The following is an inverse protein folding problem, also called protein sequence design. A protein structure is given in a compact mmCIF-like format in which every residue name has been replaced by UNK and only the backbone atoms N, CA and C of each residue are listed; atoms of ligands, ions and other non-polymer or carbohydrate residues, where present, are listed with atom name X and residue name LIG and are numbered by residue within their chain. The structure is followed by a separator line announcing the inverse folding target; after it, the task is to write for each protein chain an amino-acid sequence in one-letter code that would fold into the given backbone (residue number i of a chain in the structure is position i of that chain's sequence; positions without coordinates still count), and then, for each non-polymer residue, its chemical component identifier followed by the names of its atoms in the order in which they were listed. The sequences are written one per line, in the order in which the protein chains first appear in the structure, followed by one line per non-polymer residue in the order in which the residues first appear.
data_IF_704286818494
#
_entry.id   IF_704286818494
#
_cell.length_a   1.000
_cell.length_b   1.000
_cell.length_c   1.000
_cell.angle_alpha   90.00
_cell.angle_beta   90.00
_cell.angle_gamma   90.00
#
_symmetry.space_group_name_H-M   'P 1'
#
loop_
_entity.id
_entity.type
_entity.pdbx_description
1 polymer ?
#
# COMPACT_ATOMS: atom_id res chain seq x y z
N UNK A 1 0.50 8.04 1.59
CA UNK A 1 -1.15 8.86 2.02
C UNK A 1 -2.13 8.06 1.59
N UNK A 2 -2.56 8.99 0.69
CA UNK A 2 -4.04 8.37 -0.36
C UNK A 2 -3.18 6.80 -1.14
N UNK A 3 -2.18 6.52 -1.59
CA UNK A 3 -2.01 5.23 -1.74
C UNK A 3 -1.55 4.21 -0.58
N UNK A 4 -1.62 4.61 1.03
CA UNK A 4 -1.61 3.60 2.10
C UNK A 4 -3.11 2.98 1.94
N UNK A 5 -4.57 3.49 1.34
CA UNK A 5 -5.43 3.18 1.56
C UNK A 5 -5.78 1.97 0.76
N UNK A 6 -5.42 1.78 -0.78
CA UNK A 6 -5.64 0.57 -1.77
C UNK A 6 -4.97 -0.49 -1.23
N UNK A 7 -3.50 -0.12 -0.02
CA UNK A 7 -2.67 -1.25 0.50
C UNK A 7 -3.50 -1.78 1.38
N UNK A 8 -3.84 -0.65 2.52
CA UNK A 8 -5.12 -1.83 3.30
C UNK A 8 -6.23 -2.64 2.73
N UNK A 9 -7.08 -2.03 1.73
CA UNK A 9 -7.94 -2.91 1.22
C UNK A 9 -7.35 -4.11 0.34
N UNK A 10 -6.16 -4.07 -0.21
CA UNK A 10 -5.58 -5.16 -0.82
C UNK A 10 -5.14 -6.42 0.55
N UNK A 11 -4.90 -6.16 1.33
CA UNK A 11 -4.20 -6.59 3.05
C UNK A 11 -5.51 -7.42 3.31
N UNK A 12 -6.46 -6.64 3.79
CA UNK A 12 -7.79 -7.35 3.99
C UNK A 12 -8.36 -8.41 3.01
N UNK A 13 -8.55 -7.78 1.62
CA UNK A 13 -8.99 -8.75 0.86
C UNK A 13 -8.01 -9.88 0.60
N UNK A 14 -7.26 -9.92 0.57
CA UNK A 14 -6.09 -11.47 0.64
C UNK A 14 -6.22 -12.16 1.91
N UNK A 15 -6.04 -11.45 3.16
CA UNK A 15 -6.65 -12.30 4.46
C UNK A 15 -7.87 -13.16 4.34
N UNK A 16 -8.67 -12.53 3.28
CA UNK A 16 -10.55 -12.58 3.37
C UNK A 16 -10.26 -14.09 2.59
N UNK A 17 -9.36 -14.40 1.70
CA UNK A 17 -8.89 -15.34 0.17
C UNK A 17 -8.69 -16.21 1.06
N UNK A 18 -6.84 -16.20 1.66
CA UNK A 18 -6.72 -16.96 2.46
C UNK A 18 -5.53 -16.30 3.30
N UNK A 19 -6.00 -17.30 4.91
CA UNK A 19 -5.18 -16.26 5.70
C UNK A 19 -3.41 -15.88 5.94
N UNK A 20 -3.15 -17.17 5.27
CA UNK A 20 -1.51 -17.34 4.86
C UNK A 20 -1.05 -16.28 4.32
N UNK A 21 -1.86 -16.15 2.97
CA UNK A 21 -1.82 -15.24 1.81
C UNK A 21 -1.78 -14.05 2.75
N UNK A 22 -2.94 -13.63 2.87
CA UNK A 22 -2.76 -12.39 4.11
C UNK A 22 -1.47 -12.02 5.64
N UNK A 23 -1.43 -12.94 6.05
CA UNK A 23 0.27 -12.52 6.26
C UNK A 23 1.38 -12.42 5.45
N UNK A 24 1.63 -13.22 4.71
CA UNK A 24 2.10 -12.86 3.57
C UNK A 24 2.21 -11.47 3.16
N UNK A 25 1.45 -10.91 2.30
CA UNK A 25 1.21 -9.58 2.12
C UNK A 25 1.05 -8.69 3.37
N UNK A 26 1.05 -8.83 4.39
CA UNK A 26 0.55 -7.74 5.41
C UNK A 26 2.41 -7.35 5.84
N UNK A 27 3.02 -8.38 5.75
CA UNK A 27 4.44 -8.69 6.41
C UNK A 27 5.08 -8.01 5.04
N UNK A 28 4.92 -8.08 3.70
CA UNK A 28 5.69 -7.46 2.76
C UNK A 28 5.44 -6.29 2.53
N UNK A 29 3.94 -5.55 2.82
CA UNK A 29 3.41 -4.08 3.18
C UNK A 29 4.21 -3.69 4.08
N UNK A 30 4.22 -4.40 5.79
CA UNK A 30 5.45 -3.26 6.51
C UNK A 30 6.68 -3.54 6.34
N UNK A 31 7.27 -3.84 5.40
CA UNK A 31 8.69 -3.76 4.85
C UNK A 31 8.16 -2.39 3.90
N UNK A 32 7.40 -2.23 3.06
CA UNK A 32 7.52 -1.49 2.08
C UNK A 32 6.91 -0.20 2.49
N UNK A 33 5.96 -0.38 4.09
CA UNK A 33 6.06 1.05 4.71
C UNK A 33 7.55 2.04 5.24
N UNK A 34 8.31 1.09 5.84
CA UNK A 34 9.65 1.36 6.54
C UNK A 34 10.10 2.91 5.53
N UNK A 35 10.47 2.09 4.28
CA UNK A 35 10.97 3.13 3.19
C UNK A 35 9.95 4.75 2.93
N UNK A 36 8.65 3.86 2.63
CA UNK A 36 7.31 5.23 2.50
C UNK A 36 7.55 6.05 3.94
N UNK A 37 7.41 5.59 4.92
CA UNK A 37 7.53 6.32 6.53
C UNK A 37 8.94 7.54 6.54
N UNK A 38 9.75 6.70 6.14
CA UNK A 38 11.09 7.87 5.40
C UNK A 38 10.94 9.10 4.58
N UNK A 39 10.17 8.04 3.90
CA UNK A 39 9.98 9.33 2.50
C UNK A 39 8.97 10.13 2.80
N UNK A 40 7.80 10.08 3.66
CA UNK A 40 7.35 11.54 3.92
C UNK A 40 7.28 11.96 5.37
N UNK A 41 8.45 10.92 6.78
CA UNK A 41 9.01 11.97 7.70
C UNK A 41 10.16 13.06 7.40
N UNK A 42 10.99 12.59 6.62
CA UNK A 42 12.18 13.28 5.99
C UNK A 42 11.90 14.89 5.40
N UNK A 43 11.33 14.72 4.58
CA UNK A 43 10.98 16.35 3.68
C UNK A 43 10.01 17.06 4.84
N UNK A 44 8.76 16.72 5.50
CA UNK A 44 8.12 17.15 6.62
C UNK A 44 9.29 17.82 7.26
N UNK A 45 10.37 17.07 8.37
CA UNK A 45 11.25 17.44 8.93
C UNK A 45 12.34 18.58 8.49
N UNK A 46 12.88 18.46 7.08
CA UNK A 46 13.08 19.29 6.85
C UNK A 46 13.09 20.50 6.02
N UNK A 47 11.46 20.30 6.11
CA UNK A 47 10.60 21.75 6.06
C UNK A 47 10.38 22.31 7.48
N UNK A 48 10.34 21.85 8.30
CA UNK A 48 9.54 22.23 9.54
C UNK A 48 10.14 22.23 11.10
N UNK A 49 11.64 21.46 10.55
CA UNK A 49 12.63 21.71 11.96
C UNK A 49 12.13 20.80 13.18
N UNK A 50 10.67 20.15 12.97
CA UNK A 50 9.69 19.57 14.16
C UNK A 50 10.06 18.17 14.15
N UNK A 51 10.74 17.42 14.81
CA UNK A 51 10.47 15.94 14.60
C UNK A 51 9.00 15.20 15.12
N UNK A 52 8.44 15.93 15.74
CA UNK A 52 7.26 15.36 16.04
C UNK A 52 6.22 15.92 15.45
N UNK A 53 6.10 16.43 14.70
CA UNK A 53 5.55 16.83 13.18
C UNK A 53 5.74 15.35 12.25
N UNK A 54 6.57 15.36 12.21
CA UNK A 54 7.46 15.27 11.05
C UNK A 54 7.19 13.14 11.48
N UNK A 55 6.76 12.43 12.75
CA UNK A 55 6.17 11.50 13.33
C UNK A 55 4.79 11.28 13.03
N UNK A 56 4.02 12.81 13.49
CA UNK A 56 2.70 12.12 13.63
C UNK A 56 2.06 12.32 12.22
N UNK A 57 2.65 12.97 10.91
CA UNK A 57 2.00 12.99 9.67
C UNK A 57 2.79 11.61 8.92
N UNK A 58 3.77 11.14 9.39
CA UNK A 58 3.91 9.35 8.62
C UNK A 58 3.19 8.58 9.64
N UNK A 59 2.51 9.10 10.94
CA UNK A 59 1.89 7.85 11.83
C UNK A 59 0.22 8.44 11.05
N UNK A 60 0.03 9.21 10.43
CA UNK A 60 -1.64 9.41 9.73
C UNK A 60 -1.84 8.89 8.90
N UNK A 61 -0.22 8.88 7.95
CA UNK A 61 -0.29 8.41 6.33
C UNK A 61 -0.34 7.10 6.55
N UNK A 62 0.21 6.52 7.72
CA UNK A 62 -0.17 4.90 7.86
C UNK A 62 -1.08 4.45 8.18
N UNK A 63 -2.03 5.18 8.87
CA UNK A 63 -3.56 5.16 9.54
C UNK A 63 -4.38 5.26 7.78
N UNK A 64 -4.19 5.26 6.75
CA UNK A 64 -5.15 5.06 6.00
C UNK A 64 -5.16 3.29 5.70
N UNK A 65 -4.19 2.82 5.72
CA UNK A 65 -4.48 1.45 5.70
C UNK A 65 -5.80 1.06 6.87
N UNK A 66 -5.36 0.69 7.84
CA UNK A 66 -6.59 -0.09 8.63
C UNK A 66 -7.86 0.62 8.07
N UNK A 67 -8.05 2.29 7.87
CA UNK A 67 -9.09 3.10 6.90
C UNK A 67 -9.38 2.38 6.00
N UNK A 68 -8.51 1.63 5.35
CA UNK A 68 -8.54 1.23 3.64
C UNK A 68 -9.28 -0.45 4.25
N UNK A 69 -8.57 -1.35 5.13
CA UNK A 69 -9.53 -2.65 5.28
C UNK A 69 -10.93 -2.47 5.96
N UNK A 70 -10.90 -1.73 6.91
CA UNK A 70 -12.33 -1.22 7.47
C UNK A 70 -13.11 -0.73 5.97
N UNK A 71 -12.96 -0.08 5.10
CA UNK A 71 -13.90 0.28 4.47
C UNK A 71 -13.70 -1.30 3.17
N UNK A 72 -13.04 -1.80 3.20
CA UNK A 72 -13.30 -2.79 2.51
C UNK A 72 -13.93 -3.98 2.63
N UNK A 73 -13.86 -3.85 4.45
CA UNK A 73 -14.91 -4.77 5.05
C UNK A 73 -16.11 -4.52 4.92
N UNK A 74 -16.80 -3.01 5.09
CA UNK A 74 -18.14 -2.39 4.93
C UNK A 74 -18.61 -2.76 3.81
N UNK A 75 -18.06 -2.80 2.17
CA UNK A 75 -18.20 -2.24 0.89
C UNK A 75 -18.63 -4.21 1.07
N UNK A 76 -18.33 -5.18 1.37
CA UNK A 76 -18.11 -7.10 1.51
C UNK A 76 -19.33 -7.04 2.40
N UNK A 77 -19.43 -6.03 3.59
CA UNK A 77 -20.84 -6.32 4.01
C UNK A 77 -22.02 -5.89 3.56
N UNK A 78 -22.22 -4.75 3.02
CA UNK A 78 -23.35 -3.95 2.02
C UNK A 78 -23.54 -4.76 0.98
N UNK A 79 -22.84 -5.56 -0.11
CA UNK A 79 -22.82 -5.65 -1.06
C UNK A 79 -23.35 -7.47 -1.46
N UNK A 80 -22.51 -8.13 -0.22
CA UNK A 80 -22.73 -9.75 -0.02
C UNK A 80 -23.57 -9.94 1.10
N UNK A 81 -24.04 -8.99 2.08
CA UNK A 81 -24.19 -9.28 2.51
C UNK A 81 -24.85 -10.00 3.90
N UNK A 82 -25.68 -9.79 5.16
CA UNK A 82 -25.95 -10.43 6.42
C UNK A 82 -25.19 -11.73 6.41
N UNK A 83 -25.36 -12.50 5.37
CA UNK A 83 -24.88 -14.19 6.21
C UNK A 83 -24.69 -14.68 4.72
N UNK A 84 -23.70 -14.10 3.94
CA UNK A 84 -23.25 -15.22 2.70
C UNK A 84 -22.40 -15.92 3.69
N UNK A 85 -22.17 -17.24 3.18
CA UNK A 85 -20.72 -17.90 3.91
C UNK A 85 -19.66 -17.28 3.03
N UNK A 86 -19.54 -16.98 1.80
CA UNK A 86 -18.29 -16.54 0.71
C UNK A 86 -18.97 -15.57 0.20
N UNK A 87 -17.29 -14.69 0.11
CA UNK A 87 -17.84 -13.51 -0.91
C UNK A 87 -17.54 -14.03 -2.46
N UNK A 88 -18.50 -13.76 -3.49
CA UNK A 88 -18.16 -14.24 -5.07
C UNK A 88 -16.99 -14.11 -5.29
N UNK A 89 -16.36 -14.98 -6.44
CA UNK A 89 -14.54 -14.93 -7.14
C UNK A 89 -15.22 -13.56 -7.62
N UNK A 90 -16.22 -14.14 -8.46
CA UNK A 90 -15.96 -12.49 -9.47
C UNK A 90 -16.06 -11.20 -8.98
N UNK A 91 -16.79 -10.52 -7.76
CA UNK A 91 -16.37 -9.27 -6.67
C UNK A 91 -14.64 -10.03 -6.24
N UNK A 92 -14.48 -10.38 -5.76
CA UNK A 92 -12.83 -10.72 -5.08
C UNK A 92 -11.93 -10.10 -6.50
N UNK A 93 -12.17 -10.94 -7.45
CA UNK A 93 -11.59 -10.04 -9.06
C UNK A 93 -11.53 -8.69 -9.28
N UNK A 94 -12.71 -8.18 -9.42
CA UNK A 94 -12.88 -6.57 -9.14
C UNK A 94 -12.14 -5.95 -8.26
N UNK A 95 -12.49 -6.61 -7.38
CA UNK A 95 -11.54 -5.57 -5.91
C UNK A 95 -10.27 -5.44 -5.96
N UNK A 96 -9.65 -6.49 -6.35
CA UNK A 96 -8.01 -6.67 -6.54
C UNK A 96 -7.54 -6.18 -7.76
N UNK A 97 -8.69 -6.39 -8.83
CA UNK A 97 -8.37 -5.18 -10.45
C UNK A 97 -8.49 -4.18 -9.84
N UNK A 98 -9.18 -3.35 -9.42
CA UNK A 98 -9.62 -2.33 -8.60
C UNK A 98 -8.41 -1.48 -8.15
N UNK A 99 -7.49 -2.52 -7.08
CA UNK A 99 -6.81 -1.92 -5.83
C UNK A 99 -5.42 -1.82 -7.33
N UNK A 100 -5.06 -2.76 -7.78
CA UNK A 100 -4.04 -3.02 -8.91
C UNK A 100 -3.89 -1.51 -9.57
N UNK A 101 -5.31 -1.45 -10.56
CA UNK A 101 -5.36 0.05 -10.87
C UNK A 101 -4.83 1.48 -10.56
N UNK A 102 -4.98 1.63 -9.18
CA UNK A 102 -5.28 2.55 -8.57
C UNK A 102 -3.64 2.58 -7.78
N UNK A 103 -3.37 1.71 -7.60
CA UNK A 103 -1.55 1.58 -7.36
C UNK A 103 -1.03 1.72 -8.47
N UNK A 104 -1.19 1.43 -10.11
CA UNK A 104 -0.41 1.54 -10.84
C UNK A 104 -0.14 2.82 -11.18
N UNK A 105 -1.28 3.70 -11.18
CA UNK A 105 -1.85 4.85 -11.25
C UNK A 105 -1.19 5.88 -10.37
N UNK A 106 -0.84 5.82 -8.89
CA UNK A 106 -0.03 6.58 -8.16
C UNK A 106 0.93 6.23 -8.21
N UNK A 107 1.46 5.16 -8.30
CA UNK A 107 3.20 5.08 -8.86
C UNK A 107 3.49 5.54 -10.42
N UNK A 108 2.60 5.75 -11.19
CA UNK A 108 3.08 5.84 -12.60
C UNK A 108 3.15 7.59 -12.49
N UNK A 109 1.69 7.87 -12.03
CA UNK A 109 1.78 9.23 -12.35
C UNK A 109 1.74 10.48 -11.43
N UNK A 110 1.94 9.54 -10.08
CA UNK A 110 2.07 10.71 -8.80
C UNK A 110 3.79 10.53 -8.08
N UNK A 111 3.88 8.92 -8.18
CA UNK A 111 5.48 8.84 -7.32
C UNK A 111 6.41 8.85 -7.47
N UNK A 112 6.45 8.55 -9.86
CA UNK A 112 7.63 8.18 -10.25
C UNK A 112 7.70 10.07 -10.80
N UNK A 113 6.91 11.03 -11.14
CA UNK A 113 7.19 11.82 -11.58
C UNK A 113 7.84 12.61 -10.85
N UNK A 114 7.21 13.02 -9.41
CA UNK A 114 7.88 13.01 -8.20
C UNK A 114 9.23 12.80 -7.80
N UNK A 115 9.44 11.53 -8.06
CA UNK A 115 10.97 11.04 -7.95
C UNK A 115 12.06 11.78 -9.16
N UNK A 116 11.27 11.88 -10.27
CA UNK A 116 12.08 12.35 -11.25
C UNK A 116 12.28 13.99 -11.02
N UNK A 117 11.75 14.73 -10.53
CA UNK A 117 11.88 15.91 -9.92
C UNK A 117 13.03 16.49 -8.98
N UNK A 118 13.42 15.30 -8.28
CA UNK A 118 14.28 15.49 -7.12
C UNK A 118 15.44 14.56 -7.30
N UNK A 119 15.38 13.97 -8.62
CA UNK A 119 16.25 12.66 -8.87
C UNK A 119 17.11 13.66 -10.17
N UNK A 120 18.33 13.02 -10.24
CA UNK A 120 19.19 13.15 -11.58
C UNK A 120 19.38 11.38 -12.33
N UNK A 121 19.23 12.25 -13.67
CA UNK A 121 19.58 11.16 -14.44
C UNK A 121 18.27 10.40 -14.30
N UNK A 122 19.15 8.74 -14.09
CA UNK A 122 18.24 7.42 -14.34
C UNK A 122 17.98 7.56 -12.87
N UNK A 123 18.41 7.63 -11.75
CA UNK A 123 18.32 7.34 -10.36
C UNK A 123 16.82 7.00 -10.10
N UNK A 124 15.54 7.79 -10.32
CA UNK A 124 14.30 6.90 -9.99
C UNK A 124 14.14 5.73 -11.02
N UNK A 125 14.53 5.49 -11.76
CA UNK A 125 14.58 4.51 -12.98
C UNK A 125 15.33 3.17 -11.69
N UNK A 126 16.42 3.37 -11.43
CA UNK A 126 17.48 2.49 -10.63
C UNK A 126 16.37 2.12 -9.20
N UNK A 127 15.72 3.17 -8.90
CA UNK A 127 14.95 2.76 -7.57
C UNK A 127 13.83 2.17 -7.91
N UNK A 128 12.83 2.55 -8.65
CA UNK A 128 12.20 1.48 -9.27
C UNK A 128 12.17 -0.22 -9.60
N UNK A 129 13.45 0.04 -10.17
CA UNK A 129 13.80 -1.66 -10.51
C UNK A 129 14.28 -2.22 -9.38
N UNK A 130 14.78 -1.79 -8.54
CA UNK A 130 15.41 -2.19 -7.51
C UNK A 130 14.86 -2.41 -6.22
N UNK A 131 13.36 -1.64 -6.45
CA UNK A 131 12.92 -1.83 -5.46
C UNK A 131 11.64 -3.09 -6.03
N UNK A 132 11.12 -3.18 -7.09
CA UNK A 132 10.38 -4.32 -7.51
C UNK A 132 11.39 -5.41 -7.62
N UNK A 133 12.43 -5.68 -7.51
CA UNK A 133 13.35 -7.05 -7.27
C UNK A 133 13.45 -6.94 -5.70
N UNK A 134 13.52 -5.90 -5.15
CA UNK A 134 13.60 -6.00 -3.57
C UNK A 134 11.71 -6.67 -3.31
N UNK A 135 10.51 -6.33 -3.61
CA UNK A 135 9.67 -7.03 -3.16
C UNK A 135 9.56 -8.23 -4.22
N UNK A 136 9.88 -8.31 -5.12
CA UNK A 136 9.69 -9.95 -5.80
C UNK A 136 10.59 -10.70 -4.85
N UNK A 137 11.88 -10.47 -4.65
CA UNK A 137 12.87 -11.23 -3.53
C UNK A 137 11.76 -11.99 -2.38
N UNK A 138 11.21 -10.85 -2.02
CA UNK A 138 10.54 -10.97 -0.46
C UNK A 138 9.21 -12.14 -0.73
N UNK A 139 8.60 -11.37 -1.59
CA UNK A 139 7.61 -12.65 -1.88
C UNK A 139 7.70 -14.08 -2.42
N UNK A 140 9.03 -14.16 -2.90
CA UNK A 140 9.65 -15.67 -3.28
C UNK A 140 10.40 -16.43 -1.71
N UNK A 141 10.75 -15.12 -0.63
CA UNK A 141 11.35 -15.98 0.41
C UNK A 141 10.17 -16.50 1.42
N UNK A 142 9.20 -15.81 0.89
CA UNK A 142 7.71 -16.25 1.79
C UNK A 142 7.01 -17.09 1.23
N UNK A 143 7.14 -18.07 0.40
CA UNK A 143 6.42 -18.81 -0.72
C UNK A 143 7.14 -20.08 0.47
#
# INVERSE_FOLDING_TARGET
GIHNFPEGLATFLAAMEDPSLGVAIAVAIALHNIPEGISVSVPIFYATGDRKKAFIYSVLSGLAEPIGAGIAYLILRFFVGAGADAVPAALMGVLFAGVAGIMVYISLDELLPTSRAYGKGHDSLLGLVAGMAVMALSLLLMK
#
